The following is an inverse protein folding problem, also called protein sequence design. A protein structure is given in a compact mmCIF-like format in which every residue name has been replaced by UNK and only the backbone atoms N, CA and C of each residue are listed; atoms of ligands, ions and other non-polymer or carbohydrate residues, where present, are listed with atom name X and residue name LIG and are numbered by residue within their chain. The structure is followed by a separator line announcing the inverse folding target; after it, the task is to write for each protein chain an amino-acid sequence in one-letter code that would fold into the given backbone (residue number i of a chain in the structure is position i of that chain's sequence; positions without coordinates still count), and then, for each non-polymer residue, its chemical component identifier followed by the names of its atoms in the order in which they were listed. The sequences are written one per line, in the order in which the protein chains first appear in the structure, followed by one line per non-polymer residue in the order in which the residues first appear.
data_IF_625026028684
#
_entry.id   IF_625026028684
#
_cell.length_a   1.000
_cell.length_b   1.000
_cell.length_c   1.000
_cell.angle_alpha   90.00
_cell.angle_beta   90.00
_cell.angle_gamma   90.00
#
_symmetry.space_group_name_H-M   'P 1'
#
loop_
_entity.id
_entity.type
_entity.pdbx_description
1 polymer ?
#
# COMPACT_ATOMS: atom_id res chain seq x y z
N UNK A 1 -7.95 8.02 -16.56
CA UNK A 1 -7.41 8.86 -15.68
C UNK A 1 -7.27 8.79 -14.02
N UNK A 2 -6.12 8.77 -13.38
CA UNK A 2 -6.33 8.12 -12.18
C UNK A 2 -6.41 9.14 -11.20
N UNK A 3 -6.97 9.22 -10.42
CA UNK A 3 -7.23 10.27 -9.26
C UNK A 3 -6.30 10.10 -8.32
N UNK A 4 -5.20 11.25 -8.25
CA UNK A 4 -4.22 10.88 -6.94
C UNK A 4 -4.28 11.96 -5.77
N UNK A 5 -5.22 12.63 -5.84
CA UNK A 5 -5.23 13.49 -4.92
C UNK A 5 -7.17 13.83 -4.58
N UNK A 6 -7.05 14.14 -3.41
CA UNK A 6 -8.48 14.22 -2.78
C UNK A 6 -8.82 14.92 -1.43
N UNK A 7 -9.72 15.65 -1.74
CA UNK A 7 -10.27 16.27 -0.74
C UNK A 7 -10.98 15.62 0.59
N UNK A 8 -10.51 15.54 1.73
CA UNK A 8 -11.38 15.08 2.93
C UNK A 8 -11.37 16.20 3.88
N UNK A 9 -12.84 16.59 4.29
CA UNK A 9 -12.67 17.62 5.69
C UNK A 9 -11.84 18.72 5.29
N UNK A 10 -11.55 18.73 4.53
CA UNK A 10 -10.89 20.68 4.05
C UNK A 10 -9.72 20.11 4.20
N UNK A 11 -9.07 18.92 3.71
CA UNK A 11 -7.23 18.59 3.55
C UNK A 11 -6.94 17.85 3.06
N UNK A 12 -6.30 17.63 1.84
CA UNK A 12 -6.02 17.38 0.42
C UNK A 12 -5.25 16.07 0.68
N UNK A 13 -5.48 15.04 0.54
CA UNK A 13 -5.21 13.49 0.29
C UNK A 13 -4.66 13.00 -0.43
N UNK A 14 -3.12 12.76 -0.52
CA UNK A 14 -2.66 11.57 -1.83
C UNK A 14 -2.72 10.29 -2.24
N UNK A 15 -2.88 9.25 -3.27
CA UNK A 15 -2.77 8.08 -3.03
C UNK A 15 -1.52 7.43 -3.35
N UNK A 16 -0.90 7.01 -2.17
CA UNK A 16 0.14 6.75 -2.40
C UNK A 16 0.19 4.95 -2.82
N UNK A 17 1.24 4.88 -3.75
CA UNK A 17 1.77 2.66 -3.45
C UNK A 17 3.00 2.83 -2.06
N UNK A 18 2.31 2.75 -1.19
CA UNK A 18 3.29 2.13 0.57
C UNK A 18 4.04 1.23 0.58
N UNK A 19 3.26 0.30 -0.32
CA UNK A 19 4.34 -0.99 0.11
C UNK A 19 4.20 -1.99 -1.10
N UNK A 20 4.84 -2.67 -1.52
CA UNK A 20 5.13 -3.83 -2.80
C UNK A 20 5.53 -5.46 -2.65
N UNK A 21 5.21 -6.12 -2.43
CA UNK A 21 5.79 -7.90 -2.41
C UNK A 21 5.41 -8.46 -3.34
N UNK A 22 6.55 -9.42 -4.00
CA UNK A 22 6.09 -10.78 -4.38
C UNK A 22 5.72 -11.98 -3.56
N UNK A 23 4.83 -12.89 -4.57
CA UNK A 23 4.75 -13.96 -3.92
C UNK A 23 5.14 -15.54 -4.62
N UNK A 24 5.72 -14.89 -5.90
CA UNK A 24 5.62 -15.79 -7.08
C UNK A 24 4.48 -16.74 -7.42
N UNK A 25 4.93 -18.01 -8.16
CA UNK A 25 3.91 -18.30 -8.59
C UNK A 25 3.25 -19.46 -7.69
N UNK A 26 2.18 -19.44 -7.22
CA UNK A 26 1.27 -19.61 -5.97
C UNK A 26 -0.33 -19.96 -6.65
N UNK A 27 -0.85 -21.43 -6.14
CA UNK A 27 -2.06 -21.45 -6.65
C UNK A 27 -3.20 -20.44 -5.95
N UNK A 28 -2.90 -20.08 -4.63
CA UNK A 28 -3.86 -19.38 -4.08
C UNK A 28 -3.13 -18.00 -3.49
N UNK A 29 -3.19 -16.92 -4.14
CA UNK A 29 -2.29 -15.77 -3.62
C UNK A 29 -2.80 -15.30 -2.88
N UNK A 30 -4.20 -14.92 -2.41
CA UNK A 30 -4.78 -14.51 -1.53
C UNK A 30 -4.35 -14.54 0.28
N UNK A 31 -4.35 -16.20 0.21
CA UNK A 31 -3.98 -16.75 0.99
C UNK A 31 -2.42 -16.72 1.59
N UNK A 32 -1.79 -16.92 0.78
CA UNK A 32 -0.43 -16.66 0.86
C UNK A 32 0.24 -14.94 1.07
N UNK A 33 -0.36 -14.00 0.65
CA UNK A 33 -0.40 -12.81 1.27
C UNK A 33 -0.81 -12.41 2.28
N UNK A 34 -1.49 -13.05 3.17
CA UNK A 34 -2.08 -12.88 4.02
C UNK A 34 -0.87 -12.69 5.23
N UNK A 35 0.24 -13.34 5.45
CA UNK A 35 1.63 -13.00 6.61
C UNK A 35 2.18 -12.04 6.09
N UNK A 36 2.83 -11.78 4.61
CA UNK A 36 3.27 -10.40 4.12
C UNK A 36 2.94 -8.93 4.62
N UNK A 37 1.39 -9.39 4.37
CA UNK A 37 0.67 -8.22 4.68
C UNK A 37 0.33 -7.85 5.87
N UNK A 38 0.15 -8.74 7.02
CA UNK A 38 0.07 -8.57 8.32
C UNK A 38 1.97 -8.43 8.83
N UNK A 39 2.72 -8.75 8.17
CA UNK A 39 4.13 -8.25 8.94
C UNK A 39 4.38 -7.02 8.47
N UNK A 40 3.63 -6.41 6.92
CA UNK A 40 3.98 -5.19 7.18
C UNK A 40 3.02 -4.11 7.74
N UNK A 41 1.61 -4.85 8.10
CA UNK A 41 0.84 -4.17 9.22
C UNK A 41 1.67 -3.46 10.71
N UNK A 42 2.41 -4.56 11.00
CA UNK A 42 3.49 -4.45 11.81
C UNK A 42 4.84 -3.33 11.60
N UNK A 43 5.29 -3.41 10.63
CA UNK A 43 6.60 -2.33 10.47
C UNK A 43 6.31 -1.18 10.99
N UNK A 44 7.18 -0.51 11.20
CA UNK A 44 7.16 1.11 10.86
C UNK A 44 6.34 1.50 10.35
N UNK A 45 6.67 1.66 8.96
CA UNK A 45 5.99 2.07 7.98
C UNK A 45 4.58 1.62 7.66
N UNK A 46 4.20 0.40 8.08
CA UNK A 46 2.76 -0.08 8.13
C UNK A 46 2.41 0.78 9.14
N UNK A 47 2.59 0.68 10.34
CA UNK A 47 1.57 1.31 11.37
C UNK A 47 1.86 2.84 11.25
N UNK A 48 2.63 3.04 10.48
CA UNK A 48 2.32 4.85 10.74
C UNK A 48 1.06 5.60 9.61
N UNK A 49 1.03 4.04 8.34
CA UNK A 49 0.30 3.91 7.31
C UNK A 49 -1.14 3.98 7.74
N UNK A 50 -1.15 2.74 8.54
CA UNK A 50 -2.38 2.57 8.78
C UNK A 50 -3.71 3.32 10.45
N UNK A 51 -2.58 4.32 11.11
CA UNK A 51 -2.77 4.92 11.93
C UNK A 51 -3.13 6.48 11.26
N UNK A 52 -2.40 6.90 9.81
CA UNK A 52 -2.56 8.37 9.20
C UNK A 52 -3.34 8.38 7.97
N UNK A 53 -4.44 6.76 7.63
CA UNK A 53 -4.85 6.84 6.37
C UNK A 53 -6.14 7.30 6.67
N UNK A 54 -6.61 7.83 5.72
CA UNK A 54 -7.91 8.51 5.70
C UNK A 54 -8.77 7.57 5.49
N UNK A 55 -8.60 6.26 4.81
CA UNK A 55 -9.28 4.96 4.96
C UNK A 55 -8.24 3.75 4.61
N UNK A 56 -9.05 2.41 5.19
CA UNK A 56 -8.08 1.08 5.15
C UNK A 56 -7.70 1.21 3.79
N UNK A 57 -6.56 0.66 3.78
CA UNK A 57 -5.50 0.45 2.73
C UNK A 57 -6.02 -0.53 1.97
N UNK A 58 -5.59 -0.46 0.28
CA UNK A 58 -6.27 -1.14 -0.33
C UNK A 58 -5.41 -2.14 -1.11
N UNK A 59 -5.56 -3.58 -1.22
CA UNK A 59 -4.74 -4.38 -1.88
C UNK A 59 -4.54 -4.80 -3.04
N UNK A 60 -4.29 -4.50 -4.02
CA UNK A 60 -4.36 -4.66 -5.37
C UNK A 60 -3.27 -5.84 -5.87
N UNK A 61 -3.47 -6.85 -6.64
CA UNK A 61 -3.17 -8.65 -6.48
C UNK A 61 -2.85 -8.59 -8.37
N UNK A 62 -1.48 -8.22 -8.93
CA UNK A 62 -1.40 -8.64 -10.52
C UNK A 62 -0.56 -9.67 -10.79
N UNK A 63 -0.64 -10.27 -11.36
CA UNK A 63 0.38 -11.56 -12.24
C UNK A 63 1.69 -10.99 -12.94
N UNK A 64 2.73 -10.82 -12.58
CA UNK A 64 3.96 -10.20 -13.13
C UNK A 64 4.27 -11.38 -14.23
N UNK A 65 4.41 -11.33 -15.46
CA UNK A 65 4.34 -11.70 -16.92
C UNK A 65 6.16 -12.40 -16.94
N UNK A 66 6.81 -11.08 -16.56
CA UNK A 66 8.29 -11.18 -16.26
C UNK A 66 8.79 -11.89 -15.60
N UNK A 67 8.84 -12.25 -14.22
CA UNK A 67 9.01 -12.95 -12.62
C UNK A 67 8.09 -14.38 -12.25
N UNK A 68 7.18 -14.28 -12.99
CA UNK A 68 6.51 -15.74 -13.05
C UNK A 68 5.41 -15.97 -11.73
N UNK A 69 4.87 -14.59 -11.31
CA UNK A 69 4.45 -14.77 -10.16
C UNK A 69 3.19 -13.80 -9.95
N UNK A 70 2.64 -13.75 -8.70
CA UNK A 70 1.93 -12.61 -8.26
C UNK A 70 2.34 -11.39 -7.21
N UNK A 71 2.56 -9.81 -7.69
CA UNK A 71 2.37 -9.21 -7.07
C UNK A 71 1.41 -8.65 -6.51
N UNK A 72 2.00 -7.99 -5.27
CA UNK A 72 0.81 -7.23 -4.89
C UNK A 72 1.59 -5.84 -4.42
N UNK A 73 0.32 -4.53 -4.39
CA UNK A 73 0.65 -3.09 -4.20
C UNK A 73 -0.38 -2.78 -3.19
N UNK A 74 0.24 -2.21 -2.20
CA UNK A 74 -0.83 -1.93 -1.15
C UNK A 74 -1.13 -0.66 -1.14
N UNK A 75 -2.14 0.48 -1.29
CA UNK A 75 -2.05 1.78 -1.96
C UNK A 75 -2.68 2.34 -0.34
N UNK A 76 -2.58 3.44 -0.18
CA UNK A 76 -3.31 4.42 0.87
C UNK A 76 -3.10 5.72 0.53
N UNK A 77 -4.57 6.58 1.22
CA UNK A 77 -4.77 7.59 1.15
C UNK A 77 -3.92 8.80 2.28
N UNK A 78 -3.21 9.42 1.82
CA UNK A 78 -2.31 10.21 3.55
C UNK A 78 -2.57 11.56 3.28
N UNK A 79 -2.75 11.98 4.06
CA UNK A 79 -2.55 14.20 3.77
C UNK A 79 -1.59 14.08 3.82
N UNK A 80 -1.37 15.68 2.73
CA UNK A 80 -0.24 15.61 2.17
C UNK A 80 1.33 15.98 2.84
N UNK A 81 0.91 16.20 4.12
CA UNK A 81 1.83 16.22 5.34
C UNK A 81 2.53 15.15 5.40
N UNK A 82 1.48 14.05 5.71
CA UNK A 82 2.02 12.75 5.82
C UNK A 82 2.38 12.27 4.60
N UNK A 83 1.90 12.19 3.69
CA UNK A 83 2.38 11.49 2.53
C UNK A 83 4.06 12.39 1.86
N UNK A 84 4.33 13.46 2.23
CA UNK A 84 5.27 13.82 2.33
C UNK A 84 7.11 12.98 3.30
N UNK A 85 6.16 12.79 4.45
CA UNK A 85 7.28 12.66 5.60
C UNK A 85 7.15 10.70 5.47
N UNK A 86 6.03 10.15 4.80
CA UNK A 86 6.73 9.02 4.49
C UNK A 86 7.37 8.62 3.48
N UNK A 87 7.50 9.45 2.36
CA UNK A 87 7.81 9.43 1.44
C UNK A 87 9.56 9.86 1.76
N UNK A 88 10.06 10.38 2.91
CA UNK A 88 11.35 11.39 3.23
C UNK A 88 11.44 10.22 3.92
N UNK A 89 10.78 9.29 4.69
CA UNK A 89 11.00 8.04 5.85
C UNK A 89 11.47 6.88 4.97
N UNK A 90 10.69 6.43 4.23
CA UNK A 90 10.84 4.86 3.60
C UNK A 90 10.71 5.02 2.12
N UNK A 91 10.70 5.75 1.48
CA UNK A 91 10.82 5.70 -0.09
C UNK A 91 12.54 6.18 -0.72
#
# INVERSE_FOLDING_TARGET
MTVTHRIINERVYQKLIVHRFQLGDVEDPEIYAAGPIWDWQQSESGRFVMENAAEPPTYHQNFDQFHYGYQYAITAWLADSDATYFCLRWK
#
